data_IF_383212729715
#
_entry.id   IF_383212729715
#
_cell.length_a   1.000
_cell.length_b   1.000
_cell.length_c   1.000
_cell.angle_alpha   90.00
_cell.angle_beta   90.00
_cell.angle_gamma   90.00
#
_symmetry.space_group_name_H-M   'P 1'
#
loop_
_entity.id
_entity.type
_entity.pdbx_description
1 polymer ?
#
# COMPACT_ATOMS: atom_id res chain seq x y z
N UNK A 1 -2.67 28.29 14.39
CA UNK A 1 -2.36 27.58 15.16
C UNK A 1 -2.57 26.48 14.73
N UNK A 2 -2.03 25.74 13.53
CA UNK A 2 -2.81 24.43 13.01
C UNK A 2 -3.51 23.28 14.51
N UNK A 3 -4.61 23.26 14.48
CA UNK A 3 -5.10 22.12 15.55
C UNK A 3 -4.77 20.65 14.64
N UNK A 4 -3.44 20.18 14.97
CA UNK A 4 -3.40 19.01 14.52
C UNK A 4 -3.87 17.95 15.22
N UNK A 5 -5.00 17.65 14.84
CA UNK A 5 -5.68 16.41 15.71
C UNK A 5 -4.72 14.83 15.42
N UNK A 6 -3.68 15.16 16.00
CA UNK A 6 -3.09 14.03 16.40
C UNK A 6 -3.74 12.78 17.02
N UNK A 7 -3.89 11.65 16.19
CA UNK A 7 -4.54 10.44 16.68
C UNK A 7 -3.31 9.74 16.42
N UNK A 8 -3.23 8.15 17.74
CA UNK A 8 -2.35 6.89 17.54
C UNK A 8 -3.36 6.22 16.74
N UNK A 9 -2.70 5.45 15.35
CA UNK A 9 -3.24 4.19 15.24
C UNK A 9 -2.57 3.39 14.82
N UNK A 10 -2.60 2.00 14.18
CA UNK A 10 -1.19 1.23 13.62
C UNK A 10 -1.32 0.74 12.36
N UNK A 11 0.30 1.28 11.93
CA UNK A 11 0.39 0.56 9.95
C UNK A 11 -0.21 -0.42 9.82
N UNK A 12 -1.13 -0.43 8.44
CA UNK A 12 -1.52 -1.26 8.22
C UNK A 12 -0.79 -2.26 7.60
N UNK A 13 0.32 -1.97 7.18
CA UNK A 13 1.53 -2.47 6.21
C UNK A 13 3.16 -3.05 7.39
N UNK A 14 3.19 -2.48 8.37
CA UNK A 14 3.99 -2.99 9.49
C UNK A 14 3.56 -3.41 10.79
N UNK A 15 2.34 -2.97 11.13
CA UNK A 15 1.44 -2.81 12.46
C UNK A 15 2.07 -2.54 13.24
N UNK A 16 3.07 -1.38 13.37
CA UNK A 16 3.50 -0.85 13.96
C UNK A 16 2.56 0.20 15.11
N UNK A 17 2.46 1.01 16.14
CA UNK A 17 1.56 2.13 16.62
C UNK A 17 2.53 3.46 15.93
N UNK A 18 1.87 4.42 15.67
CA UNK A 18 2.58 5.37 15.25
C UNK A 18 1.36 6.58 15.55
N UNK A 19 1.90 7.82 15.88
CA UNK A 19 1.12 9.12 15.96
C UNK A 19 0.86 9.64 14.33
N UNK A 20 -0.23 10.55 13.58
CA UNK A 20 -0.17 10.93 12.46
C UNK A 20 -1.95 11.95 12.67
N UNK A 21 -1.71 12.74 11.99
CA UNK A 21 -3.12 13.94 11.60
C UNK A 21 -3.59 13.00 10.76
N UNK A 22 -5.10 12.42 11.02
CA UNK A 22 -6.14 12.01 10.22
C UNK A 22 -6.56 12.88 8.75
N UNK A 23 -6.19 13.88 8.87
CA UNK A 23 -6.20 14.55 7.28
C UNK A 23 -5.03 14.37 6.38
N UNK A 24 -3.87 14.09 6.74
CA UNK A 24 -2.68 14.20 6.06
C UNK A 24 -2.03 12.96 5.78
N UNK A 25 -2.62 11.62 6.36
CA UNK A 25 -2.06 10.75 6.77
C UNK A 25 -2.39 9.75 5.47
N UNK A 26 -1.30 8.83 4.89
CA UNK A 26 -1.88 8.17 3.72
C UNK A 26 -2.47 6.56 4.41
N UNK A 27 -3.96 6.34 3.43
CA UNK A 27 -4.74 5.57 4.20
C UNK A 27 -4.95 4.24 3.09
N UNK A 28 -5.00 3.21 3.03
CA UNK A 28 -5.63 1.93 2.22
C UNK A 28 -6.73 1.88 2.32
N UNK A 29 -7.51 1.65 1.67
CA UNK A 29 -9.17 1.19 1.63
C UNK A 29 -8.85 -0.38 2.21
N UNK A 30 -9.01 -0.90 3.24
CA UNK A 30 -9.02 -2.42 3.16
C UNK A 30 -10.83 -3.06 3.92
N UNK A 31 -10.54 -4.23 3.60
CA UNK A 31 -11.61 -5.00 3.69
C UNK A 31 -11.42 -5.60 4.68
N UNK A 32 -12.12 -5.53 6.07
CA UNK A 32 -11.51 -6.00 7.34
C UNK A 32 -12.22 -7.66 7.45
N UNK A 33 -13.31 -8.39 6.12
CA UNK A 33 -13.35 -9.79 6.02
C UNK A 33 -11.62 -10.23 5.74
N UNK A 34 -10.87 -9.59 4.59
CA UNK A 34 -10.14 -10.29 3.79
C UNK A 34 -8.28 -9.92 4.57
N UNK A 35 -8.95 -8.63 4.94
CA UNK A 35 -7.32 -7.81 5.34
C UNK A 35 -7.35 -7.41 3.95
N UNK A 36 -7.32 -7.27 3.24
CA UNK A 36 -6.60 -6.89 1.66
C UNK A 36 -7.63 -5.61 0.95
N UNK A 37 -7.04 -4.57 0.07
CA UNK A 37 -7.77 -3.99 -0.71
C UNK A 37 -8.76 -4.93 -1.36
N UNK A 38 -9.97 -3.72 -2.10
CA UNK A 38 -10.88 -4.70 -2.52
C UNK A 38 -10.61 -4.67 -4.05
N UNK A 39 -10.73 -6.17 -4.07
CA UNK A 39 -10.52 -6.13 -5.85
C UNK A 39 -8.75 -6.96 -6.05
N UNK A 40 -8.24 -6.79 -4.99
CA UNK A 40 -7.16 -7.70 -4.72
C UNK A 40 -7.16 -9.05 -4.37
N UNK A 41 -6.94 -10.21 -4.45
CA UNK A 41 -6.64 -11.39 -3.93
C UNK A 41 -5.19 -12.10 -3.20
N UNK A 42 -5.62 -13.00 -2.29
CA UNK A 42 -4.43 -13.44 -1.78
C UNK A 42 -3.04 -13.52 -2.28
N UNK A 43 -2.68 -14.00 -3.36
CA UNK A 43 -1.69 -14.27 -4.45
C UNK A 43 -1.41 -13.26 -5.27
N UNK A 44 -1.76 -11.87 -4.52
CA UNK A 44 -1.93 -10.56 -4.97
C UNK A 44 -1.86 -10.36 -6.43
N UNK A 45 -3.18 -10.96 -6.65
CA UNK A 45 -3.52 -10.93 -8.31
C UNK A 45 -4.58 -9.62 -8.17
N UNK A 46 -5.14 -8.98 -9.70
CA UNK A 46 -6.04 -8.05 -9.17
C UNK A 46 -7.51 -8.90 -9.83
N UNK A 47 -8.73 -8.56 -9.07
CA UNK A 47 -10.10 -9.09 -9.82
C UNK A 47 -11.24 -7.94 -9.32
N UNK A 48 -12.11 -7.33 -9.92
CA UNK A 48 -13.27 -6.54 -9.86
C UNK A 48 -13.90 -7.13 -8.26
N UNK A 49 -13.87 -5.66 -7.72
CA UNK A 49 -14.03 -5.26 -6.26
C UNK A 49 -15.32 -5.69 -6.29
N UNK A 50 -16.02 -6.52 -5.44
CA UNK A 50 -17.15 -7.11 -5.08
C UNK A 50 -18.23 -5.45 -4.67
N UNK A 51 -19.13 -5.33 -5.03
CA UNK A 51 -19.80 -3.67 -4.31
C UNK A 51 -20.06 -3.85 -2.75
N UNK A 52 -20.00 -5.27 -1.97
CA UNK A 52 -19.63 -5.47 -1.00
C UNK A 52 -18.61 -5.62 0.03
N UNK A 53 -17.37 -5.69 -0.94
CA UNK A 53 -16.53 -5.92 -0.75
C UNK A 53 -16.07 -4.03 -0.03
N UNK A 54 -16.16 -3.22 -0.99
CA UNK A 54 -15.81 -1.79 -1.12
C UNK A 54 -16.81 -0.96 0.06
N UNK A 55 -18.03 -1.72 0.13
CA UNK A 55 -18.79 -1.40 1.15
C UNK A 55 -18.66 -1.46 2.55
N UNK A 56 -17.91 -2.27 2.95
CA UNK A 56 -17.49 -3.16 4.26
C UNK A 56 -16.30 -2.32 4.38
N UNK A 57 -15.05 -2.26 3.61
CA UNK A 57 -13.98 -1.18 3.27
C UNK A 57 -13.74 -0.44 4.45
N UNK A 58 -12.58 -0.28 5.08
CA UNK A 58 -12.65 1.52 5.79
C UNK A 58 -11.24 1.25 5.77
N UNK A 59 -10.68 2.93 5.74
CA UNK A 59 -9.65 3.64 5.58
C UNK A 59 -8.58 3.32 6.82
N UNK A 60 -7.45 3.00 6.50
CA UNK A 60 -6.46 2.29 7.31
C UNK A 60 -5.29 2.89 7.15
N UNK A 61 -4.46 3.75 8.44
CA UNK A 61 -3.45 4.63 8.35
C UNK A 61 -1.91 3.88 7.91
N UNK A 62 -1.43 4.13 7.03
CA UNK A 62 -0.25 4.06 6.51
C UNK A 62 1.03 4.78 7.41
N UNK A 63 2.15 4.01 7.80
CA UNK A 63 2.99 4.84 8.35
C UNK A 63 4.11 5.60 7.42
N UNK A 64 4.69 6.48 7.56
CA UNK A 64 5.59 7.20 6.38
C UNK A 64 6.93 6.44 6.16
N UNK A 65 7.67 5.58 6.74
CA UNK A 65 8.33 4.21 6.14
C UNK A 65 8.10 3.52 5.56
N UNK A 66 6.30 3.46 5.43
CA UNK A 66 6.19 2.02 4.88
C UNK A 66 5.87 2.75 3.53
N UNK A 67 5.57 4.04 3.01
CA UNK A 67 5.01 4.69 2.26
C UNK A 67 6.45 5.08 1.22
N UNK A 68 7.24 5.70 2.09
CA UNK A 68 8.69 5.63 1.29
C UNK A 68 9.51 4.43 0.95
N UNK A 69 9.52 3.10 1.67
CA UNK A 69 9.41 2.30 0.60
C UNK A 69 8.71 1.77 -0.39
N UNK A 70 7.57 1.69 -0.61
CA UNK A 70 6.59 1.70 -1.41
C UNK A 70 6.97 2.33 -2.11
N UNK A 71 7.49 3.87 -2.22
CA UNK A 71 8.13 4.65 -3.46
C UNK A 71 9.07 3.95 -3.77
N UNK A 72 10.17 3.93 -2.96
CA UNK A 72 11.56 3.29 -3.46
C UNK A 72 11.50 2.02 -4.46
N UNK A 73 10.47 0.92 -4.15
CA UNK A 73 10.45 -0.14 -4.42
C UNK A 73 9.24 -0.19 -6.47
N UNK A 74 8.31 0.98 -6.45
CA UNK A 74 7.77 1.51 -7.49
C UNK A 74 8.79 2.34 -9.13
N UNK A 75 9.89 3.07 -8.20
CA UNK A 75 10.91 3.40 -8.50
C UNK A 75 11.78 2.09 -9.49
N UNK A 76 12.39 1.53 -8.10
CA UNK A 76 12.96 0.28 -8.70
C UNK A 76 12.44 -0.50 -9.69
N UNK A 77 10.76 -0.89 -9.66
CA UNK A 77 10.46 -1.79 -10.66
C UNK A 77 9.40 -1.20 -12.04
N UNK A 78 10.31 0.47 -12.12
CA UNK A 78 10.51 1.14 -13.67
C UNK A 78 11.71 0.63 -14.15
N UNK A 79 12.77 0.31 -13.43
CA UNK A 79 14.21 0.46 -14.31
C UNK A 79 14.29 -1.25 -14.21
N UNK A 80 14.24 -1.49 -15.88
CA UNK A 80 14.35 -2.62 -16.26
C UNK A 80 15.47 -3.99 -15.08
N UNK A 81 14.59 -5.04 -15.47
CA UNK A 81 15.37 -6.14 -14.47
C UNK A 81 16.93 -6.28 -14.80
N UNK A 82 17.61 -6.45 -14.22
CA UNK A 82 19.32 -6.54 -14.76
C UNK A 82 19.43 -7.72 -15.61
N UNK A 83 18.77 -8.68 -15.55
CA UNK A 83 19.07 -9.65 -17.23
C UNK A 83 18.43 -9.03 -18.48
N UNK A 84 18.11 -7.92 -18.41
CA UNK A 84 17.45 -7.73 -19.72
C UNK A 84 18.34 -7.11 -20.53
N UNK A 85 19.90 -6.93 -20.27
CA UNK A 85 20.92 -6.00 -20.78
C UNK A 85 22.02 -7.91 -21.20
N UNK A 86 21.57 -8.71 -21.37
CA UNK A 86 22.53 -9.48 -22.08
C UNK A 86 22.36 -9.67 -23.86
N UNK A 87 23.64 -9.24 -23.98
CA UNK A 87 23.59 -9.11 -25.57
C UNK A 87 23.53 -10.66 -26.50
N UNK A 88 22.52 -10.22 -27.58
CA UNK A 88 22.18 -11.15 -28.12
C UNK A 88 23.40 -12.30 -28.44
N UNK A 89 23.05 -13.38 -28.19
CA UNK A 89 24.54 -14.62 -28.43
C UNK A 89 24.32 -14.67 -29.75
N UNK A 90 25.83 -14.17 -30.44
CA UNK A 90 25.46 -14.17 -32.29
C UNK A 90 25.41 -16.36 -32.83
N UNK A 91 25.06 -16.30 -33.74
CA UNK A 91 25.75 -17.88 -34.02
C UNK A 91 26.32 -17.64 -35.59
#
# INVERSE_FOLDING_TARGET
MSDHAEKTGRCYACKRTFSFDPKEVTTFLIDPSTGLPPGITVLGSLRPARPEAVARSADEPICPDCVARAKQYSEESGSGRPWDNRPPSSN
#
